data_IF_643124170107
#
_entry.id   IF_643124170107
#
_cell.length_a   1.000
_cell.length_b   1.000
_cell.length_c   1.000
_cell.angle_alpha   90.00
_cell.angle_beta   90.00
_cell.angle_gamma   90.00
#
_symmetry.space_group_name_H-M   'P 1'
#
loop_
_entity.id
_entity.type
_entity.pdbx_description
1 polymer ?
#
# COMPACT_ATOMS: atom_id res chain seq x y z
N UNK A 1 2.27 -28.27 27.50
CA UNK A 1 2.96 -28.42 25.87
C UNK A 1 3.95 -27.28 25.66
N UNK A 2 5.36 -27.52 25.38
CA UNK A 2 5.90 -26.48 24.80
C UNK A 2 5.62 -25.57 23.80
N UNK A 3 5.91 -24.29 23.73
CA UNK A 3 5.22 -23.38 22.46
C UNK A 3 5.67 -24.86 21.10
N UNK A 4 4.77 -24.84 20.12
CA UNK A 4 4.91 -25.42 18.91
C UNK A 4 6.25 -24.29 17.98
N UNK A 5 6.34 -23.35 18.25
CA UNK A 5 7.12 -22.34 17.64
C UNK A 5 8.57 -22.33 18.30
N UNK A 6 8.80 -22.86 19.27
CA UNK A 6 10.10 -22.84 19.76
C UNK A 6 11.07 -22.99 19.16
N UNK A 7 10.70 -23.93 17.93
CA UNK A 7 12.10 -24.40 17.67
C UNK A 7 12.32 -23.66 16.13
N UNK A 8 11.57 -22.70 16.18
CA UNK A 8 12.17 -21.65 15.04
C UNK A 8 13.25 -20.64 15.49
N UNK A 9 13.66 -20.55 16.93
CA UNK A 9 14.48 -20.38 17.55
C UNK A 9 15.88 -20.62 17.32
N UNK A 10 15.70 -21.93 17.45
CA UNK A 10 16.84 -23.00 17.13
C UNK A 10 17.02 -23.38 16.07
N UNK A 11 16.43 -23.73 15.12
CA UNK A 11 16.76 -24.25 13.90
C UNK A 11 17.04 -22.61 12.88
N UNK A 12 18.23 -22.66 13.02
CA UNK A 12 18.90 -21.39 11.56
C UNK A 12 18.84 -22.33 9.80
N UNK A 13 17.83 -22.19 9.63
CA UNK A 13 17.74 -22.86 8.04
C UNK A 13 18.44 -22.45 7.36
N UNK A 14 18.57 -21.13 7.63
CA UNK A 14 20.03 -20.01 6.27
C UNK A 14 21.38 -21.01 6.84
N UNK A 15 22.14 -22.09 6.72
CA UNK A 15 23.47 -22.49 6.94
C UNK A 15 24.21 -21.00 6.16
N UNK A 16 24.28 -20.87 5.11
CA UNK A 16 24.89 -19.94 4.12
C UNK A 16 24.75 -18.05 4.70
N UNK A 17 24.31 -18.00 5.92
CA UNK A 17 24.19 -16.75 6.22
C UNK A 17 23.95 -15.68 5.46
N UNK A 18 22.84 -15.96 4.50
CA UNK A 18 22.00 -14.88 3.94
C UNK A 18 21.37 -13.68 4.48
N UNK A 19 21.24 -12.62 3.78
CA UNK A 19 20.38 -11.44 4.98
C UNK A 19 18.88 -12.49 5.15
N UNK A 20 18.69 -12.05 6.16
CA UNK A 20 16.69 -13.00 6.44
C UNK A 20 15.84 -12.74 5.14
N UNK A 21 16.06 -11.21 5.16
CA UNK A 21 15.00 -10.91 3.83
C UNK A 21 16.10 -9.82 2.61
N UNK A 22 15.64 -10.31 1.51
CA UNK A 22 16.02 -9.83 0.23
C UNK A 22 15.08 -9.00 -0.33
N UNK A 23 15.18 -7.65 -0.55
CA UNK A 23 14.30 -7.19 -1.47
C UNK A 23 14.44 -7.08 -2.89
N UNK A 24 13.74 -6.98 -3.73
CA UNK A 24 13.57 -7.49 -5.20
C UNK A 24 12.64 -6.42 -5.95
N UNK A 25 13.52 -5.18 -6.20
CA UNK A 25 12.78 -3.71 -6.70
C UNK A 25 13.19 -3.36 -7.79
N UNK A 26 12.30 -3.84 -8.98
CA UNK A 26 12.57 -3.78 -10.81
C UNK A 26 11.17 -2.50 -11.35
N UNK A 27 11.82 -1.68 -11.72
CA UNK A 27 10.79 -1.05 -12.73
C UNK A 27 10.41 -2.13 -13.99
N UNK A 28 8.82 -1.38 -14.00
CA UNK A 28 8.23 -2.16 -15.06
C UNK A 28 8.45 -1.00 -16.32
N UNK A 29 8.47 -1.80 -17.59
CA UNK A 29 8.91 -1.48 -18.68
C UNK A 29 7.91 -0.62 -19.30
N UNK A 30 8.45 1.04 -20.19
CA UNK A 30 7.69 1.27 -21.00
C UNK A 30 6.78 1.50 -21.94
N UNK A 31 6.02 1.67 -22.88
CA UNK A 31 5.02 1.21 -23.84
C UNK A 31 6.42 1.19 -24.79
N UNK A 32 7.54 1.58 -25.19
CA UNK A 32 8.19 1.16 -26.03
C UNK A 32 9.40 0.37 -25.65
N UNK A 33 9.44 0.02 -24.49
CA UNK A 33 10.45 -0.85 -24.17
C UNK A 33 9.75 -2.76 -24.75
N UNK A 34 11.14 -3.21 -24.73
CA UNK A 34 10.86 -4.37 -24.81
C UNK A 34 10.48 -5.14 -23.51
N UNK A 35 10.08 -6.50 -23.69
CA UNK A 35 9.60 -7.55 -22.72
C UNK A 35 10.82 -7.74 -21.54
N UNK A 36 10.64 -6.79 -19.99
CA UNK A 36 12.01 -7.12 -18.91
C UNK A 36 11.85 -8.87 -18.55
N UNK A 37 12.97 -9.79 -18.71
CA UNK A 37 12.68 -11.14 -18.19
C UNK A 37 13.88 -11.16 -16.99
N UNK A 38 12.69 -11.58 -15.94
CA UNK A 38 13.89 -11.27 -14.34
C UNK A 38 14.00 -12.80 -14.09
N UNK A 39 15.02 -13.54 -13.87
CA UNK A 39 15.17 -14.75 -13.32
C UNK A 39 15.48 -14.72 -11.97
N UNK A 40 14.92 -15.40 -11.23
CA UNK A 40 15.46 -15.18 -9.50
C UNK A 40 15.80 -16.49 -8.86
N UNK A 41 16.86 -17.00 -8.30
CA UNK A 41 16.87 -18.15 -7.91
C UNK A 41 16.38 -18.23 -6.58
N UNK A 42 16.33 -20.02 -6.84
CA UNK A 42 15.39 -20.86 -6.14
C UNK A 42 16.18 -21.72 -5.56
N UNK A 43 17.53 -22.01 -5.72
CA UNK A 43 18.87 -23.40 -5.70
C UNK A 43 19.83 -22.59 -4.23
N UNK A 44 19.63 -21.53 -4.20
CA UNK A 44 20.70 -20.57 -2.89
C UNK A 44 22.19 -20.52 -3.61
N UNK A 45 22.48 -21.32 -4.56
CA UNK A 45 23.83 -21.65 -5.20
C UNK A 45 24.60 -20.25 -6.12
N UNK A 46 23.75 -19.63 -6.72
CA UNK A 46 23.99 -18.08 -7.31
C UNK A 46 25.07 -17.16 -6.80
N UNK A 47 26.15 -16.87 -7.03
CA UNK A 47 27.47 -16.01 -6.67
C UNK A 47 26.40 -14.45 -7.10
N UNK A 48 25.61 -14.74 -8.42
CA UNK A 48 24.91 -12.99 -7.90
C UNK A 48 23.38 -13.09 -7.09
N UNK A 49 23.69 -13.95 -5.89
CA UNK A 49 22.13 -14.31 -5.16
C UNK A 49 22.06 -12.43 -4.73
N UNK A 50 20.49 -12.34 -5.16
CA UNK A 50 19.42 -13.32 -5.18
C UNK A 50 18.64 -13.28 -6.56
N UNK A 51 19.66 -12.87 -7.27
CA UNK A 51 19.48 -13.68 -9.16
C UNK A 51 20.17 -14.71 -9.39
N UNK A 52 19.15 -15.43 -10.77
CA UNK A 52 19.68 -16.45 -11.00
C UNK A 52 21.27 -16.47 -12.06
N UNK A 53 22.20 -17.10 -11.90
CA UNK A 53 23.62 -17.51 -12.79
C UNK A 53 23.53 -18.69 -13.27
N UNK A 54 22.40 -19.47 -13.36
CA UNK A 54 22.47 -20.72 -13.96
C UNK A 54 22.97 -21.63 -13.33
N UNK A 55 23.28 -21.35 -12.21
CA UNK A 55 24.39 -22.73 -11.46
C UNK A 55 23.69 -23.97 -11.23
N UNK A 56 22.14 -23.94 -10.83
CA UNK A 56 21.65 -24.44 -10.97
C UNK A 56 21.38 -25.77 -11.86
N UNK A 57 21.86 -25.70 -13.23
CA UNK A 57 22.19 -26.33 -13.98
C UNK A 57 22.97 -27.37 -13.40
N UNK A 58 24.49 -27.07 -12.82
CA UNK A 58 25.05 -28.25 -12.18
C UNK A 58 23.86 -29.23 -11.13
N UNK A 59 23.34 -28.75 -10.77
CA UNK A 59 22.25 -29.73 -9.93
C UNK A 59 21.54 -30.24 -10.84
N UNK A 60 20.56 -30.25 -12.15
CA UNK A 60 19.65 -30.63 -13.05
C UNK A 60 20.69 -31.69 -12.76
N UNK A 61 22.29 -31.80 -13.99
CA UNK A 61 23.03 -32.76 -14.25
C UNK A 61 23.46 -34.12 -13.54
N UNK A 62 23.39 -33.41 -11.65
CA UNK A 62 23.60 -33.83 -10.63
C UNK A 62 21.78 -34.86 -10.19
N UNK A 63 20.85 -34.83 -11.14
CA UNK A 63 19.61 -35.09 -10.80
C UNK A 63 18.68 -34.53 -10.17
N UNK A 64 18.91 -33.70 -9.72
CA UNK A 64 17.90 -32.56 -8.87
C UNK A 64 16.96 -32.10 -9.82
N UNK A 65 16.09 -31.48 -9.47
CA UNK A 65 14.89 -30.51 -10.15
C UNK A 65 14.71 -29.52 -9.59
N UNK A 66 16.09 -29.01 -9.47
CA UNK A 66 15.62 -27.36 -9.37
C UNK A 66 15.76 -26.41 -10.37
N UNK A 67 14.89 -24.96 -10.08
CA UNK A 67 15.46 -23.97 -11.33
C UNK A 67 14.76 -22.81 -10.92
N UNK A 68 14.89 -21.78 -11.51
CA UNK A 68 14.67 -20.88 -10.84
C UNK A 68 13.08 -20.00 -10.91
N UNK A 69 12.60 -19.48 -10.72
CA UNK A 69 11.73 -18.63 -10.62
C UNK A 69 11.56 -17.35 -12.02
N UNK A 70 10.76 -17.13 -12.87
CA UNK A 70 10.81 -16.66 -13.73
C UNK A 70 10.11 -15.51 -14.06
N UNK A 71 9.39 -14.13 -13.71
CA UNK A 71 9.16 -13.30 -14.02
C UNK A 71 9.32 -12.26 -15.37
N UNK A 72 8.03 -12.24 -16.14
CA UNK A 72 8.22 -11.67 -17.18
C UNK A 72 7.43 -10.47 -16.78
N UNK A 73 8.36 -9.37 -17.25
CA UNK A 73 7.43 -7.68 -16.93
C UNK A 73 7.25 -7.18 -18.31
N UNK A 74 5.68 -7.28 -18.34
CA UNK A 74 5.20 -6.34 -19.87
C UNK A 74 4.87 -5.15 -19.55
N UNK A 75 4.71 -4.20 -20.32
CA UNK A 75 4.19 -3.08 -20.59
C UNK A 75 2.59 -2.94 -20.37
N UNK A 76 1.99 -2.02 -19.51
CA UNK A 76 1.07 -2.29 -19.78
C UNK A 76 0.10 -1.64 -20.94
N UNK A 77 -0.18 -2.67 -21.66
CA UNK A 77 -0.85 -2.16 -22.76
C UNK A 77 -2.30 -2.00 -22.87
N UNK A 78 -2.41 -0.62 -22.99
CA UNK A 78 -4.58 -0.53 -22.87
C UNK A 78 -5.05 -1.13 -23.90
N UNK A 79 -5.63 -2.12 -24.03
CA UNK A 79 -6.50 -2.06 -25.29
C UNK A 79 -6.83 -1.10 -25.94
N UNK A 80 -7.76 -0.51 -27.30
CA UNK A 80 -7.56 0.10 -28.15
C UNK A 80 -9.40 0.92 -27.53
N UNK A 81 -9.89 0.15 -26.71
CA UNK A 81 -11.02 0.70 -25.83
C UNK A 81 -11.52 1.19 -24.77
N UNK A 82 -9.82 0.29 -23.77
CA UNK A 82 -9.67 1.34 -22.68
C UNK A 82 -8.89 2.82 -22.96
N UNK A 83 -8.41 2.80 -23.81
CA UNK A 83 -7.76 3.83 -24.65
C UNK A 83 -8.87 4.86 -24.80
N UNK A 84 -9.63 4.23 -25.80
CA UNK A 84 -10.63 5.39 -26.15
C UNK A 84 -11.80 5.78 -24.86
N UNK A 85 -11.89 4.87 -23.90
CA UNK A 85 -12.95 5.28 -22.47
C UNK A 85 -11.90 6.60 -21.69
N UNK A 86 -10.54 5.98 -22.24
CA UNK A 86 -9.33 6.92 -20.98
C UNK A 86 -9.97 8.09 -21.68
N UNK A 87 -9.84 8.73 -22.58
CA UNK A 87 -9.94 9.98 -24.04
C UNK A 87 -11.09 10.26 -23.70
N UNK A 88 -12.30 9.56 -23.35
CA UNK A 88 -14.08 10.40 -23.95
C UNK A 88 -14.47 10.48 -21.72
N UNK A 89 -13.21 10.12 -20.99
CA UNK A 89 -13.81 10.44 -19.67
C UNK A 89 -12.52 11.96 -19.41
N UNK A 90 -11.44 11.76 -20.01
CA UNK A 90 -10.61 13.37 -19.82
C UNK A 90 -11.44 14.46 -20.64
N UNK A 91 -12.01 14.11 -21.88
CA UNK A 91 -12.74 15.11 -22.28
C UNK A 91 -13.75 15.35 -21.46
N UNK A 92 -14.48 14.76 -20.96
CA UNK A 92 -15.66 15.05 -20.27
C UNK A 92 -15.60 15.69 -19.02
N UNK A 93 -14.23 15.71 -18.17
CA UNK A 93 -13.95 16.34 -17.00
C UNK A 93 -13.41 17.94 -17.53
N UNK A 94 -12.76 17.49 -18.92
CA UNK A 94 -12.56 19.09 -19.05
C UNK A 94 -13.15 19.75 -19.80
N UNK A 95 -14.25 19.51 -20.30
CA UNK A 95 -15.49 20.14 -20.35
C UNK A 95 -16.28 20.75 -19.30
N UNK A 96 -16.32 19.69 -18.34
CA UNK A 96 -17.23 19.94 -16.71
C UNK A 96 -16.03 22.09 -16.27
N UNK A 97 -14.72 21.10 -15.91
CA UNK A 97 -14.03 22.50 -15.52
C UNK A 97 -14.14 23.89 -16.78
N UNK A 98 -14.26 23.60 -17.88
CA UNK A 98 -14.06 24.67 -19.07
C UNK A 98 -15.89 25.20 -18.52
N UNK A 99 -17.08 24.68 -17.79
CA UNK A 99 -18.36 24.94 -17.90
C UNK A 99 -17.85 25.32 -16.58
N UNK A 100 -17.41 25.08 -15.80
CA UNK A 100 -17.41 26.28 -14.06
C UNK A 100 -16.77 27.74 -14.61
N UNK A 101 -17.41 28.29 -14.68
CA UNK A 101 -16.96 29.76 -14.98
C UNK A 101 -15.99 30.54 -13.72
N UNK A 102 -15.40 30.63 -13.69
CA UNK A 102 -14.33 30.90 -12.60
C UNK A 102 -15.18 32.59 -12.80
N UNK A 103 -16.26 32.57 -11.85
CA UNK A 103 -16.86 33.70 -11.83
C UNK A 103 -15.58 34.61 -10.68
N UNK A 104 -15.19 35.52 -11.74
CA UNK A 104 -14.37 36.61 -11.18
C UNK A 104 -15.24 37.85 -11.20
N UNK A 105 -16.16 38.66 -9.78
CA UNK A 105 -16.12 39.75 -9.10
C UNK A 105 -17.84 39.15 -8.79
N UNK A 106 -18.59 39.59 -8.36
CA UNK A 106 -19.17 40.29 -7.51
C UNK A 106 -18.69 40.83 -5.88
N UNK A 107 -17.94 41.80 -5.18
CA UNK A 107 -17.56 41.73 -3.88
C UNK A 107 -19.13 41.88 -3.20
N UNK A 108 -19.49 40.85 -2.38
CA UNK A 108 -20.86 40.56 -1.42
C UNK A 108 -19.84 41.28 -0.49
N UNK A 109 -19.66 42.14 -0.27
CA UNK A 109 -19.34 43.05 1.30
C UNK A 109 -20.30 42.22 2.87
N UNK A 110 -19.89 41.37 3.06
CA UNK A 110 -20.20 40.51 4.46
C UNK A 110 -19.19 41.09 5.55
N UNK A 111 -19.65 42.50 5.53
CA UNK A 111 -19.57 43.19 6.74
C UNK A 111 -19.41 42.15 8.13
N UNK A 112 -18.36 42.04 8.48
CA UNK A 112 -17.84 41.43 9.77
C UNK A 112 -17.67 42.74 10.77
N UNK A 113 -18.87 42.73 11.65
CA UNK A 113 -18.51 43.64 12.65
C UNK A 113 -18.02 43.11 13.73
N UNK A 114 -16.89 42.87 13.34
CA UNK A 114 -16.56 42.71 15.10
C UNK A 114 -16.40 44.05 16.08
N UNK A 115 -17.66 43.51 16.98
CA UNK A 115 -17.76 44.27 17.72
C UNK A 115 -16.64 44.15 19.10
N UNK A 116 -15.94 44.70 19.08
CA UNK A 116 -15.06 44.57 20.15
C UNK A 116 -15.38 45.01 21.64
N UNK A 117 -16.13 43.99 22.48
CA UNK A 117 -16.23 44.40 23.96
C UNK A 117 -15.70 43.73 24.43
N UNK A 118 -14.76 44.52 24.92
CA UNK A 118 -14.09 43.90 26.19
C UNK A 118 -14.16 44.15 27.74
N UNK A 119 -15.03 42.58 28.19
CA UNK A 119 -15.39 43.18 29.38
C UNK A 119 -14.81 41.84 30.20
N UNK A 120 -13.49 41.56 30.71
CA UNK A 120 -13.44 40.79 31.60
C UNK A 120 -14.77 40.36 32.72
N UNK A 121 -15.23 38.90 33.07
CA UNK A 121 -15.15 38.35 34.08
C UNK A 121 -15.75 36.98 34.24
N UNK A 122 -14.86 36.05 34.39
CA UNK A 122 -15.03 34.90 35.22
C UNK A 122 -15.24 33.64 34.53
N UNK A 123 -14.46 32.47 34.39
CA UNK A 123 -14.42 31.39 34.02
C UNK A 123 -15.63 30.59 34.44
N UNK A 124 -16.34 30.02 33.82
CA UNK A 124 -16.64 28.33 34.41
C UNK A 124 -17.16 27.50 33.47
N UNK A 125 -16.30 26.45 33.45
CA UNK A 125 -16.10 25.16 33.01
C UNK A 125 -17.52 24.44 32.67
N UNK A 126 -17.58 24.36 31.44
CA UNK A 126 -18.39 23.58 30.20
C UNK A 126 -17.73 23.04 29.08
N UNK A 127 -17.06 22.39 28.74
CA UNK A 127 -16.47 21.76 27.90
C UNK A 127 -16.07 20.35 27.48
N UNK A 128 -16.61 19.26 28.59
CA UNK A 128 -17.24 17.44 28.84
C UNK A 128 -18.07 17.40 28.23
N UNK A 129 -19.18 17.54 27.84
CA UNK A 129 -20.18 16.60 27.96
C UNK A 129 -20.16 15.78 26.23
N UNK A 130 -19.34 16.30 25.23
CA UNK A 130 -19.20 15.67 23.77
C UNK A 130 -18.37 14.72 23.56
N UNK A 131 -17.68 15.17 24.44
CA UNK A 131 -16.44 13.74 24.56
C UNK A 131 -16.50 12.13 24.91
N UNK A 132 -17.10 12.63 25.69
CA UNK A 132 -17.08 11.31 27.07
C UNK A 132 -18.48 10.23 26.28
N UNK A 133 -19.38 10.82 25.79
CA UNK A 133 -20.35 10.05 24.91
C UNK A 133 -19.79 9.03 23.72
N UNK A 134 -19.03 9.37 22.73
CA UNK A 134 -17.97 9.10 21.85
C UNK A 134 -17.48 7.19 22.51
N UNK A 135 -16.84 7.99 23.80
CA UNK A 135 -15.75 6.90 24.16
C UNK A 135 -16.87 5.75 25.21
N UNK A 136 -18.12 5.61 25.28
CA UNK A 136 -18.59 4.78 26.38
C UNK A 136 -19.53 3.99 25.07
N UNK A 137 -19.65 4.36 24.04
CA UNK A 137 -20.31 3.72 23.10
C UNK A 137 -19.05 2.72 22.33
N UNK A 138 -18.20 3.15 22.53
CA UNK A 138 -16.82 2.20 21.62
C UNK A 138 -17.14 0.62 22.65
N UNK A 139 -16.90 1.15 24.09
CA UNK A 139 -16.16 -0.06 25.03
C UNK A 139 -17.44 -0.78 25.07
N UNK A 140 -18.50 -0.57 24.87
CA UNK A 140 -19.73 -1.58 24.95
C UNK A 140 -19.71 -2.32 23.51
N UNK A 141 -19.31 -1.72 22.61
CA UNK A 141 -19.24 -2.75 21.30
C UNK A 141 -18.37 -3.71 21.09
N UNK A 142 -16.97 -4.02 22.16
CA UNK A 142 -15.84 -4.80 22.43
C UNK A 142 -16.16 -5.54 23.23
N UNK A 143 -17.34 -5.54 24.42
CA UNK A 143 -17.93 -6.21 25.29
C UNK A 143 -19.08 -7.45 24.74
N UNK A 144 -19.83 -6.89 23.54
CA UNK A 144 -20.07 -7.83 22.80
C UNK A 144 -19.73 -8.57 21.63
N UNK A 145 -18.77 -8.50 20.97
CA UNK A 145 -18.02 -9.04 20.15
C UNK A 145 -17.04 -10.38 20.58
N UNK A 146 -16.77 -10.01 21.98
CA UNK A 146 -15.90 -10.61 22.97
C UNK A 146 -17.04 -12.37 23.51
N UNK A 147 -17.91 -11.59 23.48
CA UNK A 147 -19.12 -12.88 23.97
C UNK A 147 -19.68 -13.94 22.77
N UNK A 148 -19.75 -13.53 21.75
CA UNK A 148 -19.59 -14.16 20.20
C UNK A 148 -18.15 -15.07 19.92
N UNK A 149 -17.48 -15.36 20.14
CA UNK A 149 -16.25 -15.86 19.65
C UNK A 149 -15.61 -16.69 20.75
N UNK A 150 -16.29 -16.93 21.63
CA UNK A 150 -16.18 -18.49 22.54
C UNK A 150 -16.71 -19.42 22.35
N UNK A 151 -16.94 -19.66 21.16
CA UNK A 151 -17.79 -21.21 21.05
C UNK A 151 -16.68 -21.79 19.81
#
# INVERSE_FOLDING_TARGET
>A
MSDPLEYLNEINFNTKKFPQYTHLIETCPSEHENEKTIRICRCWQSGKFPYCDDTHKIFIENGDNVGPYVAKLTSYKLSDEEKLKKKKYNEKYIKINNKIPYEKSTKLNFKLNYSYVNQKLKKPIFLSFFVLTSAILYTQKDQVTNMYSTH
#
